data_IF_087928931411
#
_entry.id   IF_087928931411
#
_cell.length_a   1.000
_cell.length_b   1.000
_cell.length_c   1.000
_cell.angle_alpha   90.00
_cell.angle_beta   90.00
_cell.angle_gamma   90.00
#
_symmetry.space_group_name_H-M   'P 1'
#
loop_
_entity.id
_entity.type
_entity.pdbx_description
1 polymer ?
#
# COMPACT_ATOMS: atom_id res chain seq x y z
N UNK A 1 3.33 -3.04 -13.76
CA UNK A 1 2.84 -2.37 -13.47
C UNK A 1 2.61 -1.13 -14.86
N UNK A 2 1.48 -0.42 -14.42
CA UNK A 2 2.00 1.27 -15.39
C UNK A 2 2.26 1.94 -15.37
N UNK A 3 2.65 2.62 -13.66
CA UNK A 3 3.16 3.55 -12.81
C UNK A 3 3.59 3.22 -12.22
N UNK A 4 4.75 3.91 -11.92
CA UNK A 4 5.96 3.82 -10.40
C UNK A 4 5.21 3.82 -9.05
N UNK A 5 4.95 3.32 -8.03
CA UNK A 5 4.85 3.97 -6.64
C UNK A 5 6.30 3.44 -6.04
N UNK A 6 6.14 4.42 -5.30
CA UNK A 6 5.78 5.93 -5.48
C UNK A 6 5.85 6.78 -6.20
N UNK A 7 5.29 7.81 -7.18
CA UNK A 7 5.16 7.87 -8.19
C UNK A 7 5.99 9.39 -8.61
N UNK A 8 6.42 9.78 -7.56
CA UNK A 8 7.34 10.72 -7.69
C UNK A 8 8.22 10.93 -5.86
N UNK A 9 9.63 11.86 -5.68
CA UNK A 9 10.06 11.07 -4.66
C UNK A 9 8.85 12.35 -3.68
N UNK A 10 8.67 11.59 -2.63
CA UNK A 10 7.85 11.87 -1.40
C UNK A 10 8.46 12.02 0.08
N UNK A 11 7.91 12.81 0.75
CA UNK A 11 8.31 12.67 2.13
C UNK A 11 8.07 11.31 2.79
N UNK A 12 8.76 10.61 3.72
CA UNK A 12 8.54 9.62 4.37
C UNK A 12 7.84 10.34 5.86
N UNK A 13 8.63 11.18 6.19
CA UNK A 13 7.29 11.61 7.51
C UNK A 13 7.17 13.15 7.41
N UNK A 14 6.30 13.64 8.66
CA UNK A 14 6.60 14.77 8.64
C UNK A 14 7.42 15.74 8.89
N UNK A 15 7.97 16.91 8.50
CA UNK A 15 9.26 17.20 8.59
C UNK A 15 9.61 18.32 7.83
N UNK A 16 10.79 18.62 7.94
CA UNK A 16 11.34 19.80 7.17
C UNK A 16 12.19 19.14 5.94
N UNK A 17 11.80 19.61 4.75
CA UNK A 17 12.92 19.72 3.75
C UNK A 17 13.86 20.39 3.42
N UNK A 18 15.12 20.21 3.54
CA UNK A 18 15.60 21.10 2.72
C UNK A 18 17.13 20.46 2.11
N UNK A 19 18.28 21.21 1.65
CA UNK A 19 19.45 20.42 0.85
C UNK A 19 20.84 20.58 1.68
N UNK A 20 20.66 19.36 2.61
CA UNK A 20 22.12 19.25 3.49
C UNK A 20 23.22 19.89 3.07
N UNK A 21 24.21 20.55 2.17
CA UNK A 21 24.99 20.67 2.29
C UNK A 21 24.68 22.45 2.38
N UNK A 22 23.19 23.18 2.70
CA UNK A 22 23.37 24.22 2.71
C UNK A 22 22.94 24.56 4.19
N UNK A 23 23.26 23.33 5.21
CA UNK A 23 23.19 23.96 6.77
C UNK A 23 24.66 24.66 6.75
N UNK A 24 24.80 25.52 7.50
CA UNK A 24 25.51 26.46 8.32
C UNK A 24 26.21 25.82 8.94
N UNK A 25 27.45 26.40 9.76
CA UNK A 25 27.79 26.15 11.42
C UNK A 25 26.91 26.24 12.33
N UNK A 26 26.08 27.16 12.26
CA UNK A 26 24.81 27.43 13.13
C UNK A 26 23.67 26.60 13.31
N UNK A 27 23.98 25.47 12.50
CA UNK A 27 22.62 24.18 11.91
C UNK A 27 21.29 24.98 12.17
N UNK A 28 21.16 26.32 11.86
CA UNK A 28 19.82 26.90 11.35
C UNK A 28 19.58 27.01 9.81
N UNK A 29 17.96 27.48 9.54
CA UNK A 29 17.20 27.27 8.43
C UNK A 29 16.09 27.84 8.39
N UNK A 30 16.26 28.91 7.73
CA UNK A 30 14.32 29.42 7.63
C UNK A 30 13.48 28.51 7.25
N UNK A 31 12.30 28.69 7.13
CA UNK A 31 10.94 28.57 6.85
C UNK A 31 10.65 29.03 5.79
N UNK A 32 11.05 28.78 4.96
CA UNK A 32 10.12 29.22 3.43
C UNK A 32 8.95 28.97 2.96
N UNK A 33 8.06 27.71 3.12
CA UNK A 33 6.88 27.66 2.92
C UNK A 33 6.70 26.15 3.43
N UNK A 34 5.59 25.77 3.67
CA UNK A 34 4.61 24.72 3.70
C UNK A 34 4.28 24.43 2.50
N UNK A 35 4.30 22.38 2.58
CA UNK A 35 4.13 21.93 1.66
C UNK A 35 3.15 20.91 2.01
N UNK A 36 1.99 20.71 1.82
CA UNK A 36 0.57 19.63 2.00
C UNK A 36 0.94 18.33 0.66
N UNK A 37 0.47 16.95 1.73
CA UNK A 37 0.08 16.22 0.49
C UNK A 37 -0.60 16.41 -0.54
N UNK A 38 -0.70 16.39 -1.82
CA UNK A 38 -1.70 16.34 -3.13
C UNK A 38 -1.39 17.67 -3.42
N UNK A 39 -0.49 19.13 -2.58
CA UNK A 39 0.08 19.74 -3.26
C UNK A 39 1.15 19.53 -3.95
N UNK A 40 1.19 20.20 -5.56
CA UNK A 40 2.30 20.49 -6.27
C UNK A 40 3.01 21.73 -6.82
N UNK A 41 3.62 21.86 -5.27
CA UNK A 41 3.90 23.17 -5.05
C UNK A 41 5.65 23.11 -6.27
N UNK A 42 5.77 24.14 -7.19
CA UNK A 42 6.86 24.57 -7.84
C UNK A 42 7.96 24.91 -7.20
N UNK A 43 7.49 25.67 -6.28
CA UNK A 43 8.72 26.10 -5.38
C UNK A 43 9.75 25.44 -5.35
N UNK A 44 10.93 26.59 -5.88
CA UNK A 44 12.42 25.82 -5.75
C UNK A 44 12.91 26.60 -3.92
N UNK A 45 13.24 25.52 -3.45
CA UNK A 45 13.65 26.02 -1.74
C UNK A 45 15.45 26.87 -2.16
N UNK A 46 15.74 27.85 -1.66
CA UNK A 46 17.09 28.56 -1.39
C UNK A 46 17.92 28.02 -0.66
N UNK A 47 19.26 27.55 -0.74
CA UNK A 47 19.91 27.65 0.07
C UNK A 47 19.73 28.22 1.19
N UNK A 48 19.73 27.88 2.47
CA UNK A 48 19.43 28.48 3.78
C UNK A 48 18.39 28.34 4.22
N UNK A 49 17.68 27.73 3.41
CA UNK A 49 15.99 27.59 3.39
C UNK A 49 15.42 26.26 3.93
N UNK A 50 14.59 26.12 4.45
CA UNK A 50 13.86 24.38 4.64
C UNK A 50 12.33 24.69 4.15
N UNK A 51 11.35 23.90 3.75
CA UNK A 51 10.21 23.60 3.29
C UNK A 51 9.99 22.61 4.76
N UNK A 52 8.69 22.97 5.06
CA UNK A 52 7.06 22.36 5.78
C UNK A 52 6.74 21.03 4.94
N UNK A 53 7.45 20.09 5.39
CA UNK A 53 6.09 19.15 4.70
C UNK A 53 5.46 17.74 5.15
N UNK A 54 4.63 17.26 4.84
CA UNK A 54 4.10 16.11 5.51
C UNK A 54 4.10 15.01 4.54
N UNK A 55 4.26 14.08 5.86
CA UNK A 55 3.93 12.10 4.90
C UNK A 55 3.15 12.56 3.53
N UNK A 56 4.18 11.68 2.71
CA UNK A 56 3.47 11.51 0.99
C UNK A 56 3.47 12.92 0.27
N UNK A 57 3.97 14.39 0.52
CA UNK A 57 4.02 15.74 -0.18
C UNK A 57 5.50 15.47 -0.80
N UNK A 58 5.06 16.12 -2.16
CA UNK A 58 6.51 16.09 -3.06
C UNK A 58 7.68 16.83 -2.58
N UNK A 59 8.67 15.60 -2.61
CA UNK A 59 9.72 16.23 -2.39
C UNK A 59 10.18 17.98 -2.85
N UNK A 60 10.20 19.04 -2.64
CA UNK A 60 10.47 20.36 -3.23
C UNK A 60 11.55 20.62 -3.89
N UNK A 61 12.18 21.23 -4.89
CA UNK A 61 13.02 21.07 -5.83
C UNK A 61 14.32 21.77 -4.45
N UNK A 62 15.46 21.47 -4.78
CA UNK A 62 16.58 21.90 -4.11
C UNK A 62 16.71 21.45 -2.71
N UNK A 63 15.81 20.41 -2.33
CA UNK A 63 16.00 19.85 -1.34
C UNK A 63 16.56 18.41 -1.45
N UNK A 64 17.32 17.68 -0.18
CA UNK A 64 17.54 16.67 -1.16
C UNK A 64 17.65 16.06 1.09
N UNK A 65 17.14 16.41 1.88
CA UNK A 65 16.77 15.49 3.41
C UNK A 65 15.90 16.12 3.52
N UNK A 66 15.04 15.26 4.26
CA UNK A 66 14.14 15.10 5.23
C UNK A 66 13.92 14.66 6.56
N UNK A 67 13.84 16.29 7.54
CA UNK A 67 14.23 15.64 9.48
C UNK A 67 12.92 16.06 9.80
N UNK A 68 12.04 14.65 10.65
CA UNK A 68 11.26 15.12 11.10
C UNK A 68 11.07 15.95 12.13
N UNK A 69 9.93 16.57 12.68
CA UNK A 69 9.59 17.54 13.55
C UNK A 69 10.31 17.41 14.67
N UNK A 70 10.09 15.83 15.01
CA UNK A 70 10.38 15.55 16.74
C UNK A 70 12.11 15.78 16.91
N UNK A 71 12.76 16.09 15.86
CA UNK A 71 14.39 15.99 16.06
C UNK A 71 14.91 18.03 15.59
N UNK A 72 14.68 18.27 14.86
CA UNK A 72 14.46 19.54 14.98
C UNK A 72 14.19 20.74 16.22
N UNK A 73 14.36 21.40 16.74
CA UNK A 73 13.95 22.53 17.41
C UNK A 73 13.31 23.72 16.50
N UNK A 74 12.00 24.16 16.69
CA UNK A 74 11.83 25.09 16.07
C UNK A 74 11.45 26.04 17.16
N UNK A 75 11.78 27.92 16.06
CA UNK A 75 11.78 28.82 17.27
C UNK A 75 11.31 29.61 15.91
N UNK A 76 9.89 30.25 16.47
CA UNK A 76 9.30 31.45 14.95
C UNK A 76 9.29 30.81 13.80
N UNK A 77 10.13 31.61 13.32
CA UNK A 77 9.96 30.80 11.54
C UNK A 77 11.74 30.38 11.45
N UNK A 78 12.65 30.23 11.89
CA UNK A 78 13.62 29.17 12.17
C UNK A 78 13.72 27.92 12.60
N UNK A 79 13.81 27.10 11.86
CA UNK A 79 14.39 25.96 12.79
C UNK A 79 16.10 25.34 12.59
N UNK A 80 16.55 25.04 14.08
CA UNK A 80 17.56 24.54 14.36
C UNK A 80 17.92 22.72 14.34
N UNK A 81 18.74 22.15 13.93
CA UNK A 81 19.11 20.70 13.51
C UNK A 81 19.48 20.49 14.27
N UNK A 82 19.48 19.52 15.37
CA UNK A 82 20.14 18.84 16.21
C UNK A 82 21.36 17.89 16.06
N UNK A 83 21.06 17.32 15.14
CA UNK A 83 21.96 15.87 14.62
C UNK A 83 22.02 16.13 13.22
N UNK A 84 23.16 16.21 12.48
CA UNK A 84 23.53 16.14 11.25
C UNK A 84 22.98 14.52 10.69
N UNK A 85 21.72 14.61 9.70
CA UNK A 85 21.36 13.81 9.32
C UNK A 85 22.04 13.18 8.07
N UNK A 86 21.87 11.63 7.30
CA UNK A 86 22.23 11.26 6.35
C UNK A 86 21.64 11.90 5.16
N UNK A 87 22.83 12.49 3.56
CA UNK A 87 21.87 12.73 2.96
C UNK A 87 21.06 11.91 2.71
N UNK A 88 19.46 12.18 2.10
CA UNK A 88 18.40 11.31 1.35
C UNK A 88 17.70 10.89 2.84
N UNK A 89 18.02 10.87 4.01
CA UNK A 89 17.15 10.66 4.78
C UNK A 89 15.69 11.12 4.49
N UNK A 90 14.33 10.19 5.31
CA UNK A 90 13.22 10.29 4.93
C UNK A 90 12.79 10.83 3.39
N UNK A 91 13.66 10.60 2.80
CA UNK A 91 13.19 10.93 1.16
C UNK A 91 12.57 9.02 0.63
N UNK A 92 11.47 9.34 0.13
CA UNK A 92 11.56 7.87 -0.46
C UNK A 92 11.30 8.12 -2.09
N UNK A 93 11.85 7.47 -2.61
CA UNK A 93 12.43 7.34 -4.13
C UNK A 93 11.18 7.09 -5.42
N UNK A 94 10.82 7.81 -6.44
CA UNK A 94 10.16 7.25 -7.25
C UNK A 94 10.58 6.15 -7.83
N UNK A 95 9.13 5.18 -7.21
CA UNK A 95 9.69 3.64 -8.39
C UNK A 95 10.24 2.77 -7.06
N UNK A 96 10.26 3.11 -5.92
CA UNK A 96 11.06 2.39 -4.69
C UNK A 96 10.51 1.17 -4.71
N UNK A 97 8.82 1.26 -4.30
CA UNK A 97 8.36 -0.09 -4.12
C UNK A 97 7.96 -1.06 -5.66
N UNK A 98 7.35 0.25 -6.87
CA UNK A 98 7.31 -0.75 -7.65
C UNK A 98 7.55 0.33 -8.85
N UNK A 99 8.35 -0.41 -9.64
CA UNK A 99 8.93 0.34 -11.15
C UNK A 99 8.16 0.22 -12.23
N UNK A 100 7.67 1.11 -12.92
CA UNK A 100 6.84 1.24 -13.86
C UNK A 100 7.06 0.07 -14.96
N UNK A 101 6.11 -0.63 -15.44
CA UNK A 101 6.39 -1.64 -16.39
C UNK A 101 7.30 -3.32 -15.91
N UNK A 102 7.36 -2.96 -14.31
CA UNK A 102 7.97 -4.24 -13.53
C UNK A 102 6.44 -4.90 -12.94
N UNK A 103 6.75 -6.86 -12.77
CA UNK A 103 5.49 -7.36 -12.55
C UNK A 103 5.27 -7.32 -11.19
N UNK A 104 4.14 -7.46 -10.78
CA UNK A 104 3.96 -7.32 -9.58
C UNK A 104 3.18 -8.14 -8.87
N UNK A 105 2.34 -9.40 -9.64
CA UNK A 105 1.79 -10.47 -9.13
C UNK A 105 2.63 -11.55 -10.51
N UNK A 106 2.92 -12.29 -10.32
CA UNK A 106 2.66 -13.84 -11.31
C UNK A 106 1.53 -14.42 -11.94
N UNK A 107 1.07 -14.91 -12.52
CA UNK A 107 0.15 -15.22 -13.18
C UNK A 107 -0.13 -16.60 -12.55
N UNK A 108 -1.26 -16.59 -11.51
CA UNK A 108 -2.01 -17.70 -10.81
C UNK A 108 -2.09 -17.38 -9.71
N UNK A 109 -1.27 -16.07 -8.98
CA UNK A 109 -1.11 -15.63 -7.71
C UNK A 109 -2.80 -16.08 -7.28
N UNK A 110 -2.50 -15.98 -5.94
CA UNK A 110 -3.80 -16.09 -5.40
C UNK A 110 -4.29 -14.67 -4.49
N UNK A 111 -5.04 -14.29 -5.05
CA UNK A 111 -5.60 -12.84 -4.61
C UNK A 111 -6.21 -12.76 -3.06
N UNK A 112 -5.51 -12.60 -2.07
CA UNK A 112 -6.20 -12.22 -0.35
C UNK A 112 -5.72 -10.64 -0.81
N UNK A 113 -6.53 -10.08 0.41
CA UNK A 113 -6.52 -8.71 1.17
C UNK A 113 -5.48 -8.11 0.26
N UNK A 114 -4.53 -8.73 0.32
CA UNK A 114 -3.11 -7.76 0.40
C UNK A 114 -2.73 -7.63 -0.87
N UNK A 115 -2.95 -8.46 -1.86
CA UNK A 115 -2.70 -8.59 -3.22
C UNK A 115 -3.93 -7.72 -3.98
N UNK A 116 -4.77 -7.92 -3.24
CA UNK A 116 -5.79 -6.88 -3.92
C UNK A 116 -6.16 -5.27 -3.46
N UNK A 117 -5.42 -4.88 -2.37
CA UNK A 117 -5.06 -3.77 -2.02
C UNK A 117 -3.30 -3.28 -2.95
N UNK A 118 -2.81 -3.92 -3.08
CA UNK A 118 -1.38 -3.76 -3.52
C UNK A 118 -1.63 -3.64 -5.48
N UNK A 119 -2.88 -4.01 -6.08
CA UNK A 119 -3.35 -4.00 -7.47
C UNK A 119 -4.25 -2.71 -7.18
N UNK A 120 -5.00 -2.47 -6.36
CA UNK A 120 -5.81 -0.86 -6.45
C UNK A 120 -4.39 0.24 -5.91
N UNK A 121 -3.15 -0.09 -5.86
CA UNK A 121 -2.45 1.11 -5.23
C UNK A 121 -1.68 1.54 -6.56
N UNK A 122 -1.78 0.37 -7.37
CA UNK A 122 -1.08 0.95 -8.67
C UNK A 122 -1.98 1.31 -10.12
N UNK A 123 -3.61 1.51 -9.15
CA UNK A 123 -4.68 1.95 -10.23
C UNK A 123 -5.47 0.91 -10.95
N UNK A 124 -5.53 -0.62 -10.68
CA UNK A 124 -6.20 -1.29 -11.59
C UNK A 124 -7.79 -1.42 -10.75
N UNK A 125 -8.35 -1.33 -11.14
CA UNK A 125 -9.62 -1.63 -10.91
C UNK A 125 -9.94 -2.94 -10.88
N UNK A 126 -9.69 -3.55 -12.56
CA UNK A 126 -10.01 -5.07 -12.97
C UNK A 126 -8.44 -6.06 -13.16
N UNK A 127 -8.86 -7.19 -12.93
CA UNK A 127 -7.84 -7.98 -13.44
C UNK A 127 -8.53 -8.82 -13.87
N UNK A 128 -7.53 -9.91 -14.98
CA UNK A 128 -8.40 -11.39 -15.65
C UNK A 128 -8.09 -12.25 -14.25
N UNK A 129 -8.97 -13.18 -13.67
CA UNK A 129 -8.44 -14.24 -13.03
C UNK A 129 -9.15 -15.64 -13.77
N UNK A 130 -8.57 -16.82 -12.96
CA UNK A 130 -9.16 -18.17 -13.43
C UNK A 130 -11.11 -17.91 -12.94
N UNK A 131 -11.74 -18.83 -14.03
CA UNK A 131 -13.09 -19.19 -13.69
C UNK A 131 -13.02 -19.81 -12.36
N UNK A 132 -14.00 -20.19 -11.77
CA UNK A 132 -14.74 -21.03 -10.38
C UNK A 132 -14.84 -22.27 -11.48
N UNK A 133 -14.09 -23.08 -10.68
CA UNK A 133 -14.61 -25.10 -11.43
C UNK A 133 -15.99 -24.84 -10.97
N UNK A 134 -16.81 -25.63 -12.26
CA UNK A 134 -18.36 -25.90 -11.89
C UNK A 134 -17.72 -27.35 -11.24
N UNK A 135 -18.53 -28.01 -9.74
CA UNK A 135 -18.46 -28.96 -9.63
C UNK A 135 -19.75 -29.61 -9.42
N UNK A 136 -20.59 -30.25 -9.85
CA UNK A 136 -21.64 -31.48 -9.87
C UNK A 136 -21.29 -32.43 -9.06
N UNK A 137 -22.23 -32.98 -7.54
CA UNK A 137 -22.40 -34.02 -6.93
C UNK A 137 -23.40 -34.77 -6.97
N UNK A 138 -23.85 -35.35 -6.74
CA UNK A 138 -24.91 -36.49 -6.48
C UNK A 138 -25.11 -37.50 -5.41
N UNK A 139 -25.76 -38.38 -4.75
CA UNK A 139 -25.55 -39.21 -3.88
C UNK A 139 -26.91 -40.32 -4.48
N UNK A 140 -26.27 -41.16 -4.45
CA UNK A 140 -26.90 -42.41 -4.80
C UNK A 140 -27.54 -43.45 -4.10
N UNK A 141 -28.27 -44.50 -4.33
CA UNK A 141 -28.52 -45.29 -3.01
C UNK A 141 -30.38 -45.53 -3.03
N UNK A 142 -30.95 -46.72 -3.27
CA UNK A 142 -32.38 -46.72 -3.04
C UNK A 142 -32.90 -46.06 -1.76
N UNK A 143 -32.16 -46.14 -0.61
CA UNK A 143 -32.05 -46.14 0.65
C UNK A 143 -31.92 -45.42 1.48
N UNK A 144 -31.21 -44.23 0.15
CA UNK A 144 -30.89 -42.59 0.97
C UNK A 144 -32.72 -41.72 0.30
N UNK A 145 -32.33 -41.02 2.01
CA UNK A 145 -33.30 -39.77 1.64
C UNK A 145 -33.48 -38.85 1.91
N UNK A 146 -33.79 -37.74 1.79
CA UNK A 146 -33.48 -35.86 1.85
C UNK A 146 -33.03 -35.50 3.58
N UNK A 147 -32.58 -35.70 3.71
CA UNK A 147 -32.89 -34.44 5.03
C UNK A 147 -33.86 -33.63 5.18
N UNK A 148 -34.48 -34.09 6.67
CA UNK A 148 -36.19 -33.37 6.92
C UNK A 148 -37.00 -34.76 6.12
N UNK A 149 -37.13 -35.19 5.51
CA UNK A 149 -38.06 -35.97 4.73
C UNK A 149 -38.27 -37.29 5.88
N UNK A 150 -39.19 -38.14 6.08
CA UNK A 150 -39.64 -39.36 7.19
C UNK A 150 -38.71 -40.52 6.61
N UNK A 151 -38.16 -41.04 7.24
CA UNK A 151 -37.15 -42.19 7.10
C UNK A 151 -38.41 -43.33 7.38
N UNK A 152 -38.11 -44.57 6.66
CA UNK A 152 -38.27 -45.84 6.89
C UNK A 152 -37.19 -47.10 7.22
N UNK A 153 -37.87 -48.05 8.16
CA UNK A 153 -36.74 -48.83 8.18
C UNK A 153 -35.84 -49.33 7.24
N UNK A 154 -34.89 -49.78 6.87
CA UNK A 154 -33.96 -49.63 5.99
C UNK A 154 -33.96 -48.58 4.86
N UNK A 155 -33.82 -47.22 5.73
CA UNK A 155 -33.24 -46.23 4.86
C UNK A 155 -32.59 -44.97 5.63
N UNK A 156 -31.60 -44.29 5.18
CA UNK A 156 -30.40 -43.59 6.17
C UNK A 156 -30.54 -41.87 5.44
N UNK A 157 -30.56 -41.10 6.03
CA UNK A 157 -30.34 -39.88 5.53
C UNK A 157 -29.24 -39.37 4.97
N UNK A 158 -29.36 -38.57 4.01
CA UNK A 158 -27.94 -38.27 2.83
C UNK A 158 -27.28 -36.85 3.63
N UNK A 159 -26.68 -37.37 4.33
CA UNK A 159 -25.73 -36.92 5.23
C UNK A 159 -24.36 -36.48 4.56
N UNK A 160 -23.67 -36.85 3.49
CA UNK A 160 -22.73 -36.58 2.56
C UNK A 160 -22.73 -35.78 1.78
N UNK A 161 -24.22 -35.34 0.95
CA UNK A 161 -24.43 -34.34 0.24
C UNK A 161 -24.20 -33.01 1.20
N UNK A 162 -24.55 -32.49 2.46
CA UNK A 162 -24.44 -31.64 2.96
C UNK A 162 -22.65 -31.22 3.65
N UNK A 163 -21.97 -32.36 3.51
CA UNK A 163 -20.94 -33.02 3.63
C UNK A 163 -19.46 -32.04 2.98
N UNK A 164 -19.87 -32.72 1.71
CA UNK A 164 -19.18 -32.23 0.25
C UNK A 164 -19.98 -31.28 -0.16
N UNK A 165 -21.36 -30.61 0.07
CA UNK A 165 -21.34 -29.75 -0.03
C UNK A 165 -20.61 -28.10 0.47
N UNK A 166 -20.49 -28.48 1.71
CA UNK A 166 -19.70 -27.85 2.84
C UNK A 166 -18.12 -27.81 2.59
N UNK A 167 -17.61 -28.80 2.09
CA UNK A 167 -16.29 -28.87 1.18
C UNK A 167 -16.09 -28.39 0.57
N UNK A 168 -16.60 -27.71 -0.34
CA UNK A 168 -16.65 -27.69 -2.02
C UNK A 168 -16.89 -25.83 -2.09
N UNK A 169 -17.59 -25.90 -0.92
CA UNK A 169 -18.10 -23.96 -0.56
C UNK A 169 -16.57 -23.59 0.21
N UNK A 170 -15.83 -24.49 0.92
CA UNK A 170 -14.81 -24.04 1.88
C UNK A 170 -13.60 -23.95 0.49
N UNK A 171 -13.71 -24.42 -0.55
CA UNK A 171 -12.10 -24.33 -1.69
C UNK A 171 -12.93 -23.29 -2.53
N UNK A 172 -14.07 -22.47 -2.79
CA UNK A 172 -14.36 -21.67 -3.61
C UNK A 172 -14.91 -22.16 -4.68
N UNK A 173 -15.43 -23.39 -5.16
CA UNK A 173 -15.84 -23.74 -6.26
C UNK A 173 -17.61 -23.35 -6.41
N UNK A 174 -18.00 -23.47 -7.69
CA UNK A 174 -19.27 -23.16 -8.39
C UNK A 174 -19.77 -24.14 -8.53
#
# INVERSE_FOLDING_TARGET
SKINAPNYNNSAMDGFAFNLSSLKKDHNLKIASTILAGNLSKQKIKPGFAAQVMTGSKIPEGTDTVLPFELVKQENNTIFVNEIPKKGANIRKLGEDIKKNGEVLKKGSFLRPAEVGLIASIGISKVKVFKKLRVAFFSTGDEVVKAGSSIKIGQVYDSNHFTIQSMLKRINVQ
#
